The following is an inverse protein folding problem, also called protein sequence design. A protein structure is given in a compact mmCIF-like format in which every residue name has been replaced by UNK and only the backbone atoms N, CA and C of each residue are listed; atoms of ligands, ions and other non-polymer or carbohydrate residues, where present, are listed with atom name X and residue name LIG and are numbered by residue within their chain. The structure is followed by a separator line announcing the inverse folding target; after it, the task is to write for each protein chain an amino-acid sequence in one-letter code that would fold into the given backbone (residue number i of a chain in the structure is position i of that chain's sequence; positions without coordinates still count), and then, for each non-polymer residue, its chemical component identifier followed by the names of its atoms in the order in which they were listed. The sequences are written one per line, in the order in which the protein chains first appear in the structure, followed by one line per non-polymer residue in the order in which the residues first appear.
data_IF_416301837249
#
_entry.id   IF_416301837249
#
_cell.length_a   1.000
_cell.length_b   1.000
_cell.length_c   1.000
_cell.angle_alpha   90.00
_cell.angle_beta   90.00
_cell.angle_gamma   90.00
#
_symmetry.space_group_name_H-M   'P 1'
#
loop_
_entity.id
_entity.type
_entity.pdbx_description
1 polymer ?
#
# COMPACT_ATOMS: atom_id res chain seq x y z
N UNK A 1 -20.44 -23.40 8.00
CA UNK A 1 -20.53 -21.89 7.20
C UNK A 1 -19.18 -21.50 7.00
N UNK A 2 -19.14 -20.81 5.35
CA UNK A 2 -18.31 -20.57 4.99
C UNK A 2 -18.12 -19.38 5.24
N UNK A 3 -17.04 -18.77 6.32
CA UNK A 3 -16.45 -17.46 6.72
C UNK A 3 -16.58 -16.63 5.84
N UNK A 4 -17.26 -16.14 5.17
CA UNK A 4 -17.72 -14.51 4.16
C UNK A 4 -16.37 -13.94 5.12
N UNK A 5 -15.38 -13.81 4.14
CA UNK A 5 -13.86 -13.02 3.71
C UNK A 5 -14.12 -11.88 3.25
N UNK A 6 -14.76 -10.48 4.32
CA UNK A 6 -15.12 -9.32 3.93
C UNK A 6 -13.70 -8.79 3.45
N UNK A 7 -13.41 -7.31 2.57
CA UNK A 7 -12.47 -6.71 2.41
C UNK A 7 -12.10 -5.69 3.60
N UNK A 8 -10.42 -6.26 4.22
CA UNK A 8 -10.53 -5.59 5.32
C UNK A 8 -9.32 -4.19 4.90
N UNK A 9 -8.82 -4.33 4.15
CA UNK A 9 -8.20 -2.67 3.46
C UNK A 9 -8.06 -2.21 2.17
N UNK A 10 -7.23 -1.43 1.80
CA UNK A 10 -7.34 -0.90 0.41
C UNK A 10 -5.56 -0.34 0.67
N UNK A 11 -5.32 -0.14 -0.79
CA UNK A 11 -3.76 -0.44 -0.93
C UNK A 11 -3.90 0.38 -2.25
N UNK A 12 -3.32 2.07 -1.96
CA UNK A 12 -3.09 3.15 -2.97
C UNK A 12 -1.89 3.16 -3.51
N UNK A 13 -0.92 2.68 -5.05
CA UNK A 13 0.34 2.05 -4.65
C UNK A 13 0.44 3.75 -5.59
N UNK A 14 1.36 4.02 -5.71
CA UNK A 14 2.71 5.26 -6.99
C UNK A 14 2.08 4.58 -7.99
N UNK A 15 3.10 3.71 -8.28
CA UNK A 15 3.16 3.11 -9.80
C UNK A 15 3.34 1.57 -9.75
N UNK A 16 3.64 0.83 -11.00
CA UNK A 16 4.15 -0.30 -11.50
C UNK A 16 4.88 -0.97 -10.21
N UNK A 17 5.85 -0.42 -9.91
CA UNK A 17 6.45 -1.08 -8.50
C UNK A 17 5.70 -1.71 -7.22
N UNK A 18 4.94 -0.94 -6.77
CA UNK A 18 4.62 -0.47 -5.41
C UNK A 18 3.38 -1.75 -5.90
N UNK A 19 2.78 -1.55 -6.69
CA UNK A 19 1.40 -2.44 -6.90
C UNK A 19 1.68 -4.00 -7.23
N UNK A 20 3.19 -4.02 -7.89
CA UNK A 20 3.72 -5.72 -7.99
C UNK A 20 3.74 -6.10 -6.57
N UNK A 21 4.47 -5.41 -5.94
CA UNK A 21 5.19 -6.13 -4.50
C UNK A 21 3.14 -6.39 -3.58
N UNK A 22 2.71 -5.40 -3.72
CA UNK A 22 1.38 -5.57 -3.54
C UNK A 22 0.72 -6.39 -3.84
N UNK A 23 0.59 -6.84 -4.42
CA UNK A 23 -0.15 -7.83 -5.33
C UNK A 23 0.54 -9.49 -5.22
N UNK A 24 1.84 -9.32 -5.13
CA UNK A 24 2.24 -10.35 -4.58
C UNK A 24 2.54 -11.07 -3.34
N UNK A 25 2.12 -10.23 -2.17
CA UNK A 25 2.00 -10.20 -0.51
C UNK A 25 0.69 -10.24 -0.54
N UNK A 26 -0.39 -9.98 -1.52
CA UNK A 26 -1.54 -10.12 -1.38
C UNK A 26 -1.87 -11.77 -1.86
N UNK A 27 -1.10 -11.87 -3.02
CA UNK A 27 -1.57 -13.23 -3.26
C UNK A 27 -0.96 -14.56 -2.47
N UNK A 28 0.50 -14.35 -1.81
CA UNK A 28 1.14 -15.45 -0.71
C UNK A 28 0.47 -15.58 0.03
N UNK A 29 0.30 -14.26 0.60
CA UNK A 29 -0.81 -14.23 2.29
C UNK A 29 -2.29 -15.06 2.14
N UNK A 30 -2.73 -14.70 0.81
CA UNK A 30 -3.84 -15.00 0.28
C UNK A 30 -4.90 -14.12 1.68
N UNK A 31 -4.80 -13.31 1.43
CA UNK A 31 -5.65 -11.74 2.16
C UNK A 31 -6.55 -10.87 1.29
N UNK A 32 -7.55 -10.38 2.38
CA UNK A 32 -8.84 -9.82 1.43
C UNK A 32 -8.36 -7.86 1.58
N UNK A 33 -7.40 -7.83 0.45
CA UNK A 33 -7.43 -6.09 0.31
C UNK A 33 -7.33 -6.16 -0.85
N UNK A 34 -7.86 -4.73 -1.12
CA UNK A 34 -8.41 -4.30 -2.74
C UNK A 34 -6.69 -3.34 -3.06
N UNK A 35 -5.98 -3.60 -4.31
CA UNK A 35 -5.18 -2.68 -4.79
C UNK A 35 -5.28 -1.75 -5.99
N UNK A 36 -5.23 -0.28 -5.74
CA UNK A 36 -5.71 0.23 -6.74
C UNK A 36 -4.12 1.88 -7.04
N UNK A 37 -4.34 1.81 -8.32
CA UNK A 37 -3.26 2.55 -8.85
C UNK A 37 -4.12 3.00 -10.40
N UNK A 38 -3.50 4.50 -10.23
CA UNK A 38 -3.36 5.25 -11.62
C UNK A 38 -3.88 4.35 -13.26
N UNK A 39 -4.73 4.36 -14.01
CA UNK A 39 -4.33 3.35 -14.99
C UNK A 39 -3.42 2.11 -14.93
N UNK A 40 -4.05 1.45 -13.84
CA UNK A 40 -3.37 0.17 -13.61
C UNK A 40 -1.63 0.08 -13.12
N UNK A 41 -1.78 1.17 -12.76
CA UNK A 41 -0.11 1.31 -12.42
C UNK A 41 1.15 2.12 -13.70
N UNK A 42 0.04 2.14 -15.03
CA UNK A 42 1.14 2.81 -16.03
C UNK A 42 0.70 4.11 -16.27
N UNK A 43 0.42 4.78 -14.91
CA UNK A 43 0.91 6.22 -14.36
C UNK A 43 0.98 6.03 -12.92
N UNK A 44 2.15 7.48 -12.47
CA UNK A 44 2.18 7.36 -11.36
C UNK A 44 0.94 8.67 -11.06
N UNK A 45 0.84 7.90 -9.42
CA UNK A 45 0.36 9.19 -8.63
C UNK A 45 1.42 9.63 -8.12
N UNK A 46 2.00 10.94 -7.99
CA UNK A 46 2.79 12.05 -7.23
C UNK A 46 1.91 12.13 -5.66
N UNK A 47 2.80 12.60 -5.01
CA UNK A 47 2.23 13.15 -3.41
C UNK A 47 1.03 14.45 -3.88
N UNK A 48 1.92 15.25 -5.23
CA UNK A 48 1.31 16.12 -5.17
C UNK A 48 -0.16 16.45 -5.25
N UNK A 49 -0.36 15.37 -6.44
CA UNK A 49 -1.82 15.03 -7.36
C UNK A 49 -2.65 13.63 -6.09
N UNK A 50 -1.72 12.98 -4.91
CA UNK A 50 -2.80 12.09 -4.52
C UNK A 50 -4.15 12.89 -3.61
N UNK A 51 -4.56 14.06 -3.39
CA UNK A 51 -6.02 14.45 -3.24
C UNK A 51 -6.72 14.99 -4.32
N UNK A 52 -5.80 14.95 -5.38
CA UNK A 52 -6.97 14.86 -7.02
C UNK A 52 -7.44 13.48 -7.12
N UNK A 53 -6.51 12.21 -6.70
CA UNK A 53 -7.00 11.19 -6.61
C UNK A 53 -7.43 10.90 -5.87
N UNK A 54 -7.72 11.18 -4.90
CA UNK A 54 -8.88 10.91 -3.52
C UNK A 54 -10.25 11.71 -4.05
N UNK A 55 -10.06 12.49 -4.68
CA UNK A 55 -11.17 14.15 -5.43
C UNK A 55 -12.12 12.63 -6.02
N UNK A 56 -11.94 11.46 -7.30
CA UNK A 56 -12.00 10.94 -7.68
C UNK A 56 -14.26 10.20 -7.13
N UNK A 57 -14.51 9.82 -8.41
CA UNK A 57 -16.03 9.19 -8.20
C UNK A 57 -16.02 8.27 -6.99
N UNK A 58 -14.91 7.17 -6.89
CA UNK A 58 -14.90 6.12 -5.53
C UNK A 58 -14.55 6.47 -4.43
N UNK A 59 -14.12 7.39 -4.20
CA UNK A 59 -12.93 8.21 -3.56
C UNK A 59 -14.41 9.14 -2.79
N UNK A 60 -14.99 10.01 -3.29
CA UNK A 60 -15.75 10.99 -3.21
C UNK A 60 -16.47 11.12 -1.77
N UNK A 61 -17.04 10.04 -1.42
CA UNK A 61 -17.62 9.62 -0.33
C UNK A 61 -18.06 8.55 -0.08
N UNK A 62 -18.02 7.97 1.04
CA UNK A 62 -18.86 7.12 1.64
C UNK A 62 -19.50 6.17 1.11
N UNK A 63 -20.27 6.83 0.71
CA UNK A 63 -21.46 5.52 -0.71
C UNK A 63 -20.88 4.95 -1.72
N UNK A 64 -20.29 5.91 -2.55
CA UNK A 64 -19.85 5.81 -3.41
C UNK A 64 -18.38 4.81 -3.34
N UNK A 65 -17.64 4.62 -2.42
CA UNK A 65 -16.84 3.98 -2.00
C UNK A 65 -17.54 2.47 -1.39
N UNK A 66 -18.33 2.13 -0.82
CA UNK A 66 -19.14 0.90 -0.30
C UNK A 66 -19.70 0.86 -1.88
N UNK A 67 -20.10 1.67 -3.01
CA UNK A 67 -20.94 1.23 -4.30
C UNK A 67 -19.94 0.49 -4.84
N UNK A 68 -18.43 0.85 -4.82
CA UNK A 68 -17.23 0.59 -5.09
C UNK A 68 -16.94 -1.07 -4.93
N UNK A 69 -16.52 -0.60 -3.77
CA UNK A 69 -15.62 -1.60 -2.88
C UNK A 69 -17.24 -2.61 -1.97
N UNK A 70 -18.12 -3.25 -2.28
CA UNK A 70 -19.13 -3.83 -2.22
C UNK A 70 -19.10 -5.55 -0.98
N UNK A 71 -17.67 -5.55 -0.90
CA UNK A 71 -17.23 -6.61 -0.05
C UNK A 71 -16.61 -5.99 1.44
N UNK A 72 -17.34 -4.78 1.67
CA UNK A 72 -16.69 -4.26 2.80
C UNK A 72 -17.64 -4.95 4.15
N UNK A 73 -17.38 -5.19 5.01
CA UNK A 73 -18.44 -5.73 6.28
C UNK A 73 -19.09 -4.63 6.31
N UNK A 74 -20.69 -4.96 6.30
CA UNK A 74 -21.51 -3.78 7.16
C UNK A 74 -21.60 -3.40 8.30
N UNK A 75 -21.50 -2.76 8.73
CA UNK A 75 -21.67 -2.16 10.10
C UNK A 75 -22.99 -1.44 11.04
N UNK A 76 -23.09 -1.29 12.23
CA UNK A 76 -24.07 -0.17 12.26
C UNK A 76 -24.27 0.42 11.66
N UNK A 77 -23.37 1.26 12.28
CA UNK A 77 -23.20 2.84 11.61
C UNK A 77 -22.57 2.67 10.23
N UNK A 78 -23.58 3.15 9.63
CA UNK A 78 -23.75 3.04 7.53
C UNK A 78 -22.56 4.15 7.14
N UNK A 79 -21.93 5.08 7.95
CA UNK A 79 -21.74 6.57 7.96
C UNK A 79 -19.95 6.31 8.35
N UNK A 80 -19.59 4.65 8.34
CA UNK A 80 -18.48 4.35 8.97
C UNK A 80 -17.93 3.20 8.33
N UNK A 81 -17.13 3.03 8.35
CA UNK A 81 -15.72 1.55 7.70
C UNK A 81 -15.62 0.99 8.82
N UNK A 82 -15.33 -0.24 8.66
CA UNK A 82 -14.94 -1.13 10.11
C UNK A 82 -13.58 -0.73 10.80
N UNK A 83 -13.95 -0.73 12.14
CA UNK A 83 -12.20 -0.20 13.18
C UNK A 83 -11.07 -0.74 12.37
N UNK A 84 -10.98 -1.98 12.04
CA UNK A 84 -9.91 -2.77 11.34
C UNK A 84 -9.47 -1.98 9.85
N UNK A 85 -10.37 -1.44 9.20
CA UNK A 85 -10.10 -0.75 7.82
C UNK A 85 -9.05 0.51 8.05
N UNK A 86 -8.12 -0.06 6.89
CA UNK A 86 -6.87 0.63 6.49
C UNK A 86 -7.08 0.80 4.80
N UNK A 87 -6.43 2.17 4.66
CA UNK A 87 -6.51 2.63 3.36
C UNK A 87 -4.64 2.86 3.67
N UNK A 88 -3.74 2.34 3.33
CA UNK A 88 -2.21 2.46 2.98
C UNK A 88 -2.12 3.12 1.87
N UNK A 89 -1.65 4.17 1.45
CA UNK A 89 -0.55 4.79 0.10
C UNK A 89 0.14 4.88 0.63
N UNK A 90 1.00 4.04 -0.62
CA UNK A 90 2.55 3.81 -0.82
C UNK A 90 3.00 4.87 -1.77
N UNK A 91 3.68 5.85 -1.23
CA UNK A 91 4.29 7.03 -2.36
C UNK A 91 5.41 6.91 -2.23
N UNK A 92 6.56 7.37 -3.34
CA UNK A 92 7.93 7.67 -3.73
C UNK A 92 7.85 9.22 -3.36
N UNK A 93 8.87 9.84 -2.92
CA UNK A 93 9.24 11.08 -1.83
C UNK A 93 10.20 11.90 -3.26
N UNK A 94 10.77 11.41 -4.34
CA UNK A 94 11.31 11.72 -5.40
C UNK A 94 10.86 13.21 -6.21
N UNK A 95 9.51 13.03 -6.48
CA UNK A 95 8.49 14.45 -7.10
C UNK A 95 7.68 15.12 -6.01
N UNK A 96 8.57 15.24 -4.46
CA UNK A 96 7.81 16.37 -3.69
C UNK A 96 8.86 17.03 -3.01
N UNK A 97 8.34 18.51 -2.79
CA UNK A 97 9.49 19.46 -1.77
C UNK A 97 9.09 18.79 -0.27
N UNK A 98 9.90 19.47 0.42
CA UNK A 98 10.20 19.40 1.74
C UNK A 98 8.66 19.28 2.42
N UNK A 99 7.87 20.21 2.35
CA UNK A 99 6.40 20.65 2.33
C UNK A 99 5.56 19.71 2.63
N UNK A 100 5.48 19.20 1.41
CA UNK A 100 4.78 18.35 0.88
C UNK A 100 4.50 17.21 1.51
N UNK A 101 6.16 16.50 1.82
CA UNK A 101 6.68 15.15 1.85
C UNK A 101 6.16 15.29 3.32
N UNK A 102 6.75 16.54 4.09
CA UNK A 102 6.10 16.56 5.48
C UNK A 102 4.45 16.48 5.83
N UNK A 103 4.16 16.87 5.03
CA UNK A 103 2.46 16.88 5.00
C UNK A 103 1.87 15.79 5.19
N UNK A 104 2.37 14.75 3.92
CA UNK A 104 1.63 13.49 3.57
C UNK A 104 2.03 12.60 4.87
N UNK A 105 3.37 12.65 5.29
CA UNK A 105 4.42 11.49 5.94
C UNK A 105 3.66 11.74 7.40
N UNK A 106 3.02 12.88 7.77
CA UNK A 106 2.65 13.34 8.96
C UNK A 106 0.62 13.30 9.04
N UNK A 107 0.42 12.77 7.79
CA UNK A 107 -1.09 12.77 7.43
C UNK A 107 -1.66 14.54 7.03
N UNK A 108 -1.37 15.17 7.85
CA UNK A 108 -1.71 16.36 7.95
C UNK A 108 -2.18 17.02 6.20
N UNK A 109 -2.02 16.49 5.33
CA UNK A 109 -2.75 17.20 3.60
C UNK A 109 -4.22 16.39 3.77
N UNK A 110 -4.50 15.00 4.53
CA UNK A 110 -5.42 14.50 4.41
C UNK A 110 -6.62 14.71 5.47
N UNK A 111 -6.23 15.99 6.33
CA UNK A 111 -7.34 15.99 7.58
C UNK A 111 -8.75 16.23 7.18
N UNK A 112 -9.32 17.08 5.76
CA UNK A 112 -10.31 17.34 5.37
C UNK A 112 -10.99 16.05 4.55
N UNK A 113 -10.44 15.05 4.26
CA UNK A 113 -11.34 14.01 3.37
C UNK A 113 -11.61 13.41 4.55
N UNK A 114 -12.56 12.53 4.73
CA UNK A 114 -13.59 11.65 4.88
C UNK A 114 -12.79 10.32 5.18
N UNK A 115 -12.02 9.78 4.43
CA UNK A 115 -10.75 8.70 4.79
C UNK A 115 -9.70 9.15 6.03
N UNK A 116 -9.95 10.04 6.21
CA UNK A 116 -8.68 10.52 7.01
C UNK A 116 -8.23 9.22 8.23
N UNK A 117 -9.29 9.17 9.01
CA UNK A 117 -9.24 8.13 10.16
C UNK A 117 -8.75 6.47 9.48
N UNK A 118 -8.93 6.17 8.21
CA UNK A 118 -7.87 4.86 7.75
C UNK A 118 -7.07 5.08 7.05
N UNK A 119 -6.41 6.40 6.97
CA UNK A 119 -5.33 6.31 5.76
C UNK A 119 -4.43 6.23 6.80
N UNK A 120 -3.93 5.62 6.00
CA UNK A 120 -1.80 4.71 6.50
C UNK A 120 -0.85 5.61 5.67
N UNK A 121 -0.55 6.16 6.00
CA UNK A 121 0.65 6.81 4.83
C UNK A 121 1.89 5.99 4.43
N UNK A 122 2.58 5.48 3.82
CA UNK A 122 3.14 5.16 3.20
C UNK A 122 4.69 5.45 2.19
N UNK A 123 6.05 5.61 2.86
CA UNK A 123 6.68 6.31 2.11
C UNK A 123 7.70 5.97 1.49
N UNK A 124 8.60 6.08 0.53
CA UNK A 124 9.71 5.48 0.21
C UNK A 124 10.79 6.79 -0.07
N UNK A 125 11.55 6.93 0.73
CA UNK A 125 12.21 7.92 0.50
C UNK A 125 13.61 7.83 -1.04
N UNK A 126 13.41 8.65 -1.60
CA UNK A 126 13.91 8.67 -3.31
C UNK A 126 12.47 7.95 -3.89
N UNK A 127 13.21 6.38 -4.14
CA UNK A 127 12.25 5.57 -4.44
C UNK A 127 11.78 4.13 -3.82
N UNK A 128 11.22 3.32 -4.31
CA UNK A 128 10.70 1.65 -4.10
C UNK A 128 12.15 1.48 -4.27
N UNK A 129 12.49 1.14 -5.53
CA UNK A 129 13.83 0.60 -5.83
C UNK A 129 14.88 0.71 -4.90
N UNK A 130 15.56 1.69 -4.15
CA UNK A 130 15.92 2.49 -3.15
C UNK A 130 16.26 1.79 -1.47
N UNK A 131 15.03 1.57 -1.08
CA UNK A 131 13.93 0.87 -0.27
C UNK A 131 14.78 -0.28 0.04
N UNK A 132 14.39 -0.77 -1.43
CA UNK A 132 14.39 -2.96 -1.70
C UNK A 132 15.65 -3.14 -1.63
N UNK A 133 16.57 -1.92 -1.84
CA UNK A 133 17.76 -2.32 -2.15
C UNK A 133 18.80 -2.02 -0.35
N UNK A 134 17.77 -0.82 0.27
CA UNK A 134 18.61 -0.97 1.69
C UNK A 134 18.20 -1.78 2.74
N UNK A 135 16.90 -2.38 2.44
CA UNK A 135 16.21 -3.93 2.91
C UNK A 135 16.85 -5.02 2.68
N UNK A 136 18.46 -4.96 2.09
CA UNK A 136 19.11 -6.14 1.40
C UNK A 136 18.45 -6.95 0.22
N UNK A 137 17.55 -6.78 -0.68
CA UNK A 137 17.23 -7.16 -1.34
C UNK A 137 18.06 -7.20 -2.90
N UNK A 138 18.63 -7.82 -3.46
CA UNK A 138 19.64 -8.01 -4.73
C UNK A 138 18.68 -8.31 -5.99
N UNK A 139 18.70 -7.13 -6.64
CA UNK A 139 18.69 -6.89 -7.80
C UNK A 139 19.62 -7.80 -9.35
N UNK A 140 19.53 -8.39 -9.88
CA UNK A 140 20.35 -8.98 -11.06
C UNK A 140 20.68 -7.47 -12.19
N UNK A 141 19.38 -6.88 -12.32
CA UNK A 141 19.86 -5.69 -13.11
C UNK A 141 19.66 -4.42 -12.80
N UNK A 142 19.59 -3.08 -13.43
CA UNK A 142 20.29 -2.33 -12.95
C UNK A 142 19.17 -1.06 -13.73
N UNK A 143 19.26 -0.04 -13.04
CA UNK A 143 18.18 0.96 -13.24
C UNK A 143 16.72 0.72 -13.32
N UNK A 144 15.72 1.25 -14.50
CA UNK A 144 14.62 1.29 -15.31
C UNK A 144 14.30 -0.40 -15.48
N UNK A 145 15.51 -1.44 -15.65
CA UNK A 145 15.49 -2.84 -15.65
C UNK A 145 15.01 -3.83 -15.22
N UNK A 146 15.46 -2.72 -13.88
CA UNK A 146 14.85 -3.27 -12.34
C UNK A 146 13.45 -3.99 -12.32
N UNK A 147 12.73 -3.45 -12.94
CA UNK A 147 11.15 -3.39 -12.83
C UNK A 147 10.78 -4.58 -13.64
N UNK A 148 11.48 -4.70 -14.63
CA UNK A 148 11.16 -6.52 -14.90
C UNK A 148 11.31 -7.59 -14.24
N UNK A 149 12.01 -7.48 -12.84
CA UNK A 149 12.41 -8.63 -12.27
C UNK A 149 11.77 -8.93 -11.14
N UNK A 150 10.70 -7.77 -10.48
CA UNK A 150 9.42 -7.83 -9.58
C UNK A 150 9.53 -9.28 -9.32
N UNK A 151 8.90 -9.99 -10.44
CA UNK A 151 7.66 -10.85 -9.92
C UNK A 151 8.67 -12.62 -9.41
N UNK A 152 9.90 -12.40 -10.01
CA UNK A 152 11.00 -13.23 -9.48
C UNK A 152 11.78 -12.83 -8.39
N UNK A 153 12.41 -11.35 -8.01
CA UNK A 153 13.20 -10.85 -7.54
C UNK A 153 13.02 -11.14 -5.52
N UNK A 154 11.22 -11.07 -5.44
CA UNK A 154 10.91 -11.32 -4.02
C UNK A 154 11.38 -13.20 -3.92
N UNK A 155 10.64 -13.73 -4.81
CA UNK A 155 11.28 -15.67 -4.51
C UNK A 155 13.01 -15.77 -4.49
N UNK A 156 13.58 -15.15 -5.53
CA UNK A 156 15.06 -15.51 -5.33
C UNK A 156 15.53 -15.16 -4.01
N UNK A 157 15.13 -14.02 -3.42
CA UNK A 157 15.57 -13.36 -2.10
C UNK A 157 14.70 -14.08 -1.12
N UNK A 158 14.42 -15.23 -1.04
CA UNK A 158 13.42 -16.18 0.01
C UNK A 158 12.11 -15.67 0.20
N UNK A 159 11.37 -14.36 -0.49
CA UNK A 159 10.10 -13.97 0.31
C UNK A 159 9.01 -14.53 -0.70
N UNK A 160 8.90 -15.68 -0.58
CA UNK A 160 8.14 -16.78 -1.31
C UNK A 160 7.12 -17.00 -0.06
N UNK A 161 7.26 -17.20 1.11
CA UNK A 161 6.31 -17.68 1.97
C UNK A 161 5.90 -16.75 3.18
N UNK A 162 4.96 -16.69 3.77
CA UNK A 162 4.81 -16.64 5.57
C UNK A 162 6.29 -15.49 5.94
N UNK A 163 6.74 -16.56 6.26
CA UNK A 163 8.24 -16.76 7.08
C UNK A 163 9.00 -15.61 5.97
N UNK A 164 9.58 -16.05 4.55
CA UNK A 164 9.97 -14.77 4.19
C UNK A 164 9.49 -12.95 4.28
N UNK A 165 8.10 -13.20 3.91
CA UNK A 165 7.38 -12.05 4.01
C UNK A 165 7.83 -11.50 5.52
N UNK A 166 7.44 -12.12 6.50
CA UNK A 166 7.74 -11.71 8.02
C UNK A 166 9.52 -11.00 8.31
N UNK A 167 10.19 -11.95 7.43
CA UNK A 167 11.69 -11.57 7.40
C UNK A 167 12.28 -10.18 6.55
N UNK A 168 11.73 -9.80 5.33
CA UNK A 168 11.15 -8.49 4.65
C UNK A 168 10.98 -7.70 5.38
N UNK A 169 9.46 -8.26 6.14
CA UNK A 169 8.69 -6.68 7.07
C UNK A 169 9.97 -6.05 7.72
N UNK A 170 10.94 -7.34 8.84
CA UNK A 170 11.62 -6.66 9.63
C UNK A 170 12.98 -6.18 9.10
N UNK A 171 13.29 -6.47 7.56
CA UNK A 171 14.59 -5.30 7.05
C UNK A 171 13.53 -4.14 6.90
N UNK A 172 12.75 -4.04 6.47
CA UNK A 172 11.71 -2.36 6.03
C UNK A 172 11.83 -1.79 7.46
N UNK A 173 11.38 -2.37 8.58
CA UNK A 173 11.94 -1.91 9.81
C UNK A 173 12.98 -1.56 10.48
N UNK A 174 13.88 -1.81 9.92
CA UNK A 174 15.22 -1.07 10.37
C UNK A 174 16.06 -0.24 9.18
N UNK A 175 15.31 0.17 7.92
CA UNK A 175 15.18 1.26 7.08
C UNK A 175 14.47 2.37 7.55
N UNK A 176 15.14 3.68 7.38
CA UNK A 176 15.19 5.15 8.10
C UNK A 176 14.45 5.60 6.78
N UNK A 177 14.54 4.90 5.73
CA UNK A 177 14.26 5.75 4.10
C UNK A 177 12.20 5.16 3.61
N UNK A 178 11.83 4.01 4.83
CA UNK A 178 10.08 4.01 4.72
C UNK A 178 9.85 4.07 6.17
N UNK A 179 8.55 3.80 6.32
CA UNK A 179 7.65 2.84 7.23
C UNK A 179 6.54 1.78 6.68
N UNK A 180 7.23 1.44 5.25
CA UNK A 180 6.16 0.31 5.06
C UNK A 180 6.02 -1.18 5.57
N UNK A 181 6.97 -1.59 6.76
CA UNK A 181 6.30 -2.42 7.65
C UNK A 181 5.46 -2.24 8.17
N UNK A 182 4.70 -1.20 8.30
CA UNK A 182 3.38 -0.61 8.92
C UNK A 182 2.40 -1.54 7.86
N UNK A 183 2.63 -1.87 6.56
CA UNK A 183 1.92 -2.75 5.66
C UNK A 183 2.12 -4.02 5.72
N UNK A 184 3.03 -4.46 5.62
CA UNK A 184 3.63 -5.72 5.86
C UNK A 184 2.91 -6.07 7.37
N UNK A 185 3.19 -5.72 8.43
CA UNK A 185 2.55 -6.00 9.51
C UNK A 185 0.58 -5.98 9.90
N UNK A 186 0.72 -5.23 8.79
CA UNK A 186 -1.39 -5.06 8.90
C UNK A 186 -1.66 -6.68 8.25
N UNK A 187 -0.78 -7.13 7.08
CA UNK A 187 -0.82 -7.36 6.43
C UNK A 187 -0.72 -9.60 6.80
N UNK A 188 0.38 -9.44 7.81
CA UNK A 188 0.62 -10.51 8.35
C UNK A 188 -0.73 -11.02 10.15
N UNK A 189 -1.21 -9.58 10.05
CA UNK A 189 -2.10 -9.59 11.08
C UNK A 189 -3.32 -9.89 10.48
N UNK A 190 -3.43 -10.27 9.67
CA UNK A 190 -5.14 -11.05 9.06
C UNK A 190 -4.82 -12.38 8.63
N UNK A 191 -4.17 -12.72 8.63
CA UNK A 191 -4.12 -14.26 8.41
C UNK A 191 -3.43 -15.15 9.61
N UNK A 192 -3.31 -14.38 11.07
CA UNK A 192 -2.90 -14.69 12.31
C UNK A 192 -4.35 -15.30 12.71
N UNK A 193 -5.32 -14.93 11.84
CA UNK A 193 -7.22 -14.52 12.79
C UNK A 193 -8.05 -15.64 11.96
#
# INVERSE_FOLDING_TARGET
MTKISYLKGLVICHGKSEKLICDFIKSNLRIQIEIDSDKKGKKSIQITSVMKFLSGEKYKNIVSFKNKFDDIEPIKNRKKLPNYFKVFIIMDTDDCNENQKNSFKNKSMFKEHWLYDYIVPIYNDSNLEEVLVDAGIKFQKNGNERKSEYPKVFPMNGISDVEGIKKFGKCLKNSKKTNMEEFINFCLALIEK
#
